data_IF_035467995756
#
_entry.id   IF_035467995756
#
_cell.length_a   1.000
_cell.length_b   1.000
_cell.length_c   1.000
_cell.angle_alpha   90.00
_cell.angle_beta   90.00
_cell.angle_gamma   90.00
#
_symmetry.space_group_name_H-M   'P 1'
#
loop_
_entity.id
_entity.type
_entity.pdbx_description
1 polymer ?
#
# COMPACT_ATOMS: atom_id res chain seq x y z
N UNK A 1 -12.54 20.42 -3.02
CA UNK A 1 -13.58 19.03 -2.70
C UNK A 1 -11.96 18.45 -2.90
N UNK A 2 -11.60 17.47 -1.77
CA UNK A 2 -11.50 16.17 -1.70
C UNK A 2 -11.15 15.60 -2.88
N UNK A 3 -10.00 15.04 -3.44
CA UNK A 3 -9.80 13.95 -4.31
C UNK A 3 -10.14 12.86 -4.31
N UNK A 4 -9.88 12.15 -2.97
CA UNK A 4 -9.69 11.10 -2.33
C UNK A 4 -11.16 10.70 -2.21
N UNK A 5 -11.86 9.61 -2.40
CA UNK A 5 -13.18 9.02 -2.07
C UNK A 5 -13.19 7.33 -2.23
N UNK A 6 -12.67 6.90 -1.30
CA UNK A 6 -12.37 5.50 -1.26
C UNK A 6 -12.23 4.82 -0.17
N UNK A 7 -14.33 4.08 0.14
CA UNK A 7 -14.84 3.23 1.21
C UNK A 7 -14.58 1.89 0.87
N UNK A 8 -14.87 1.63 -0.21
CA UNK A 8 -15.16 0.07 -0.24
C UNK A 8 -14.13 -0.44 -1.16
N UNK A 9 -13.77 -1.90 -1.46
CA UNK A 9 -12.93 -2.64 -2.71
C UNK A 9 -13.70 -2.42 -3.88
N UNK A 10 -15.13 -2.50 -3.91
CA UNK A 10 -16.24 -2.51 -5.30
C UNK A 10 -17.21 -1.11 -5.57
N UNK A 11 -16.29 0.21 -4.87
CA UNK A 11 -16.32 1.36 -6.08
C UNK A 11 -16.00 0.93 -7.18
N UNK A 12 -16.70 1.65 -8.09
CA UNK A 12 -15.69 2.20 -9.41
C UNK A 12 -14.51 2.93 -9.17
N UNK A 13 -14.25 1.71 -9.57
CA UNK A 13 -12.17 2.82 -9.94
C UNK A 13 -12.31 4.01 -10.80
N UNK A 14 -12.04 5.10 -10.19
CA UNK A 14 -11.51 6.03 -10.73
C UNK A 14 -10.59 6.94 -10.85
N UNK A 15 -9.41 6.37 -9.88
CA UNK A 15 -8.04 6.54 -9.95
C UNK A 15 -7.46 5.67 -9.04
N UNK A 16 -6.19 5.67 -9.37
CA UNK A 16 -5.35 4.25 -8.86
C UNK A 16 -3.91 4.93 -8.92
N UNK A 17 -2.96 4.34 -8.11
CA UNK A 17 -1.33 4.50 -7.97
C UNK A 17 -1.15 2.95 -8.23
N UNK A 18 -0.07 2.85 -9.43
CA UNK A 18 0.04 1.50 -10.01
C UNK A 18 1.94 1.83 -9.78
N UNK A 19 2.47 0.61 -8.69
CA UNK A 19 3.66 1.14 -8.56
C UNK A 19 4.68 0.92 -9.59
N UNK A 20 6.11 1.53 -9.57
CA UNK A 20 7.20 1.31 -10.53
C UNK A 20 8.35 0.55 -10.45
N UNK A 21 8.62 -0.10 -11.09
CA UNK A 21 10.09 -0.71 -10.94
C UNK A 21 11.79 0.27 -11.23
N UNK A 22 12.25 0.33 -11.14
CA UNK A 22 13.59 0.59 -11.99
C UNK A 22 14.03 0.13 -12.89
N UNK A 23 14.48 0.93 -13.73
CA UNK A 23 14.83 0.20 -15.16
C UNK A 23 15.51 -0.59 -15.07
N UNK A 24 16.02 -1.15 -16.18
CA UNK A 24 17.00 -2.20 -16.12
C UNK A 24 18.17 -1.56 -16.14
N UNK A 25 19.18 -0.40 -16.56
CA UNK A 25 19.80 0.30 -16.78
C UNK A 25 20.48 0.76 -15.08
N UNK A 26 19.60 0.90 -14.40
CA UNK A 26 19.94 1.05 -13.08
C UNK A 26 21.10 0.11 -12.66
N UNK A 27 21.14 -0.99 -12.74
CA UNK A 27 22.02 -1.81 -12.74
C UNK A 27 23.55 -2.60 -13.37
N UNK A 28 23.86 -1.66 -14.47
CA UNK A 28 24.34 -1.36 -15.30
C UNK A 28 26.17 -1.16 -14.97
N UNK A 29 26.31 -1.01 -13.23
CA UNK A 29 27.14 -0.88 -12.75
C UNK A 29 27.70 -2.66 -12.30
N UNK A 30 26.94 -3.50 -12.25
CA UNK A 30 27.31 -4.97 -11.63
C UNK A 30 27.74 -5.64 -12.77
N UNK A 31 29.39 -5.85 -12.09
CA UNK A 31 30.19 -6.43 -13.41
C UNK A 31 30.17 -8.23 -12.96
N UNK A 32 29.45 -8.15 -12.26
CA UNK A 32 29.34 -9.73 -12.62
C UNK A 32 28.47 -9.99 -13.80
N UNK A 33 28.60 -10.01 -15.17
CA UNK A 33 27.02 -10.27 -16.02
C UNK A 33 25.93 -11.35 -15.75
N UNK A 34 26.19 -11.76 -15.16
CA UNK A 34 25.49 -13.40 -14.99
C UNK A 34 24.43 -12.84 -14.60
N UNK A 35 24.75 -11.78 -13.05
CA UNK A 35 23.94 -11.49 -12.36
C UNK A 35 22.95 -10.19 -12.64
N UNK A 36 23.71 -9.80 -13.33
CA UNK A 36 22.98 -8.30 -13.87
C UNK A 36 22.37 -8.60 -14.98
N UNK A 37 22.47 -9.00 -15.78
CA UNK A 37 21.87 -9.52 -16.86
C UNK A 37 20.31 -10.40 -16.02
N UNK A 38 20.15 -11.26 -15.02
CA UNK A 38 19.56 -11.67 -14.59
C UNK A 38 18.40 -10.27 -13.82
N UNK A 39 19.07 -9.58 -13.22
CA UNK A 39 18.21 -8.64 -12.43
C UNK A 39 18.00 -7.67 -13.75
N UNK A 40 18.70 -7.22 -14.63
CA UNK A 40 17.94 -6.50 -15.59
C UNK A 40 16.58 -7.26 -16.61
N UNK A 41 16.61 -8.37 -16.69
CA UNK A 41 15.87 -9.14 -17.14
C UNK A 41 14.63 -9.40 -16.21
N UNK A 42 14.57 -9.56 -14.73
CA UNK A 42 14.04 -9.68 -13.80
C UNK A 42 12.64 -7.72 -13.78
N UNK A 43 14.01 -6.73 -13.82
CA UNK A 43 12.74 -5.48 -14.19
C UNK A 43 12.55 -5.19 -15.14
N UNK A 44 13.14 -5.79 -16.42
CA UNK A 44 11.85 -5.44 -17.44
C UNK A 44 10.76 -5.96 -17.21
N UNK A 45 10.84 -7.28 -17.25
CA UNK A 45 9.56 -8.54 -17.65
C UNK A 45 8.44 -7.52 -16.16
N UNK A 46 8.98 -7.17 -14.97
CA UNK A 46 8.25 -6.41 -13.80
C UNK A 46 7.80 -4.80 -14.48
N UNK A 47 8.71 -4.05 -15.19
CA UNK A 47 8.12 -2.74 -15.57
C UNK A 47 6.92 -3.56 -16.67
N UNK A 48 6.90 -4.17 -17.59
CA UNK A 48 5.90 -4.69 -18.52
C UNK A 48 4.63 -5.39 -17.94
N UNK A 49 4.63 -6.29 -16.78
CA UNK A 49 3.47 -6.31 -16.48
C UNK A 49 3.02 -5.22 -15.60
N UNK A 50 3.76 -3.96 -14.95
CA UNK A 50 3.32 -3.06 -14.24
C UNK A 50 2.42 -1.93 -15.14
N UNK A 51 2.77 -2.12 -16.85
CA UNK A 51 2.29 -1.09 -17.49
C UNK A 51 1.26 -2.03 -18.36
N UNK A 52 1.23 -3.42 -18.32
CA UNK A 52 0.14 -4.35 -18.89
C UNK A 52 -1.03 -3.80 -17.75
N UNK A 53 -0.88 -3.64 -16.42
CA UNK A 53 -2.09 -3.00 -15.40
C UNK A 53 -2.26 -1.83 -15.57
N UNK A 54 -1.35 -0.90 -15.90
CA UNK A 54 -1.97 0.83 -15.92
C UNK A 54 -2.69 0.53 -17.08
N UNK A 55 -2.15 0.12 -18.28
CA UNK A 55 -3.28 -0.07 -19.53
C UNK A 55 -4.57 -0.84 -19.71
N UNK A 56 -4.66 -1.29 -18.63
CA UNK A 56 -5.87 -2.38 -18.07
C UNK A 56 -6.71 -1.25 -17.68
N UNK A 57 -6.27 -0.53 -16.31
CA UNK A 57 -7.31 0.13 -15.41
C UNK A 57 -7.40 1.27 -16.25
N UNK A 58 -6.73 1.94 -17.20
CA UNK A 58 -6.99 3.18 -18.42
C UNK A 58 -8.43 2.96 -19.30
N UNK A 59 -8.11 1.48 -19.73
CA UNK A 59 -8.91 0.40 -20.81
C UNK A 59 -10.27 0.63 -20.03
N UNK A 60 -10.02 0.89 -18.60
CA UNK A 60 -11.34 0.64 -17.78
C UNK A 60 -11.84 2.21 -17.30
N UNK A 61 -11.27 2.93 -17.83
CA UNK A 61 -11.40 4.73 -17.43
C UNK A 61 -11.19 4.65 -16.43
N UNK A 62 -9.94 4.26 -15.65
CA UNK A 62 -9.58 5.02 -14.66
C UNK A 62 -7.92 6.00 -15.05
N UNK A 63 -8.11 6.46 -14.11
CA UNK A 63 -6.61 7.29 -14.19
C UNK A 63 -5.53 7.00 -13.40
N UNK A 64 -4.57 6.47 -13.75
CA UNK A 64 -3.40 6.52 -13.58
C UNK A 64 -2.25 6.89 -13.04
N UNK A 65 -1.75 6.85 -11.87
CA UNK A 65 -0.67 7.59 -11.59
C UNK A 65 0.91 6.48 -11.25
N UNK A 66 1.94 6.92 -11.47
CA UNK A 66 2.81 6.35 -11.26
C UNK A 66 3.80 7.04 -10.71
N UNK A 67 4.72 6.49 -9.37
CA UNK A 67 5.27 6.83 -8.66
C UNK A 67 7.29 7.79 -9.32
N UNK A 68 7.36 8.44 -8.91
CA UNK A 68 8.47 8.64 -9.42
C UNK A 68 9.97 7.16 -9.16
N UNK A 69 11.24 7.51 -9.77
CA UNK A 69 12.18 7.51 -9.16
C UNK A 69 13.19 7.80 -8.46
N UNK A 70 13.93 7.08 -7.89
CA UNK A 70 15.28 8.41 -7.23
C UNK A 70 16.40 8.28 -8.45
N UNK A 71 17.08 9.53 -8.16
CA UNK A 71 17.97 9.39 -9.44
C UNK A 71 19.09 7.96 -9.30
N UNK A 72 19.48 7.66 -10.42
CA UNK A 72 20.70 6.72 -11.10
C UNK A 72 21.60 6.85 -10.57
N UNK A 73 22.51 8.58 -10.46
CA UNK A 73 23.30 8.43 -9.66
C UNK A 73 23.32 8.16 -8.32
N UNK A 74 22.44 8.53 -7.68
CA UNK A 74 21.75 8.66 -6.30
C UNK A 74 21.56 7.10 -5.75
N UNK A 75 20.63 6.51 -6.00
CA UNK A 75 20.34 5.05 -6.26
C UNK A 75 22.13 4.20 -6.28
N UNK A 76 23.18 4.48 -7.23
CA UNK A 76 24.28 3.74 -6.95
C UNK A 76 25.03 4.22 -5.78
N UNK A 77 25.12 5.34 -5.25
CA UNK A 77 26.02 6.00 -4.27
C UNK A 77 25.13 5.45 -2.79
N UNK A 78 24.20 5.25 -3.19
CA UNK A 78 23.06 3.96 -1.76
C UNK A 78 23.63 2.71 -1.62
N UNK A 79 24.42 2.20 -2.39
CA UNK A 79 24.56 0.61 -2.33
C UNK A 79 26.15 1.03 -1.78
N UNK A 80 25.49 0.28 0.11
CA UNK A 80 26.79 -0.10 0.63
C UNK A 80 26.38 -1.40 0.40
N UNK A 81 27.37 -2.23 1.02
CA UNK A 81 27.57 -3.32 1.32
C UNK A 81 27.06 -3.78 2.63
N UNK A 82 26.39 -2.94 3.14
CA UNK A 82 25.58 -3.48 4.26
C UNK A 82 24.07 -2.90 4.14
N UNK A 83 23.75 -1.99 3.00
CA UNK A 83 22.40 -1.50 3.28
C UNK A 83 21.54 -2.00 1.96
N UNK A 84 22.37 -2.85 1.39
CA UNK A 84 21.56 -3.17 -0.16
C UNK A 84 21.01 -2.25 -1.07
N UNK A 85 20.38 -2.71 -2.08
CA UNK A 85 19.82 -1.82 -2.90
C UNK A 85 18.68 -0.64 -2.72
N UNK A 86 18.42 0.46 -2.74
CA UNK A 86 16.95 1.10 -2.41
C UNK A 86 16.33 0.21 -2.82
N UNK A 87 14.38 0.06 -2.01
CA UNK A 87 13.48 -0.76 -3.26
C UNK A 87 12.81 0.56 -3.88
N UNK A 88 12.41 0.09 -4.83
CA UNK A 88 11.91 0.65 -5.49
C UNK A 88 10.32 0.94 -5.07
N UNK A 89 9.61 1.87 -5.65
CA UNK A 89 8.29 2.44 -4.99
C UNK A 89 7.16 1.13 -5.86
N UNK A 90 7.35 -0.16 -5.86
CA UNK A 90 6.77 -1.01 -6.15
C UNK A 90 5.54 -1.63 -5.78
N UNK A 91 4.92 -1.43 -4.37
CA UNK A 91 3.57 -1.64 -3.62
C UNK A 91 3.54 -0.75 -3.24
N UNK A 92 2.67 0.28 -3.18
CA UNK A 92 2.29 1.83 -2.96
C UNK A 92 1.73 1.62 -1.89
N UNK A 93 0.69 0.08 -1.99
CA UNK A 93 -0.34 0.14 -1.02
C UNK A 93 0.07 -0.60 0.48
N UNK A 94 1.59 -0.68 0.54
CA UNK A 94 2.09 -1.30 2.15
C UNK A 94 2.04 0.03 2.70
N UNK A 95 2.46 0.99 1.75
CA UNK A 95 2.81 2.63 2.24
C UNK A 95 1.98 3.43 2.96
N UNK A 96 0.86 3.54 1.94
CA UNK A 96 0.04 4.09 2.14
C UNK A 96 -1.24 3.46 1.54
N UNK A 97 -2.96 3.98 2.82
CA UNK A 97 -3.83 3.63 2.15
C UNK A 97 -4.90 4.93 2.04
N UNK A 98 -6.14 5.09 1.03
CA UNK A 98 -7.26 5.71 1.40
C UNK A 98 -8.02 5.30 2.33
N UNK A 99 -9.08 6.42 2.96
CA UNK A 99 -9.88 5.67 4.32
C UNK A 99 -10.81 6.55 3.97
N UNK A 100 -12.01 6.28 3.24
CA UNK A 100 -13.38 7.20 2.80
C UNK A 100 -12.28 8.65 2.13
N UNK A 101 -12.29 9.63 3.00
CA UNK A 101 -12.29 10.94 1.79
C UNK A 101 -10.65 11.21 2.53
N UNK A 102 -10.06 10.73 2.65
CA UNK A 102 -8.46 10.76 3.58
C UNK A 102 -7.48 9.75 2.86
N UNK A 103 -6.31 9.84 2.48
CA UNK A 103 -4.89 9.35 1.99
C UNK A 103 -3.86 9.38 3.06
N UNK A 104 -4.19 8.13 4.03
CA UNK A 104 -2.68 8.23 5.04
C UNK A 104 -1.95 7.77 4.85
N UNK A 105 -0.55 8.56 4.61
CA UNK A 105 0.88 7.71 4.48
C UNK A 105 1.47 7.32 5.46
N UNK A 106 1.11 6.07 5.86
CA UNK A 106 1.86 5.20 6.98
C UNK A 106 3.16 5.14 6.99
N UNK A 107 3.95 4.99 6.01
CA UNK A 107 5.24 5.74 5.58
C UNK A 107 5.91 6.39 4.45
N UNK A 108 6.79 7.25 5.14
CA UNK A 108 7.21 8.81 4.20
C UNK A 108 7.51 8.04 2.88
N UNK A 109 7.20 7.92 1.91
CA UNK A 109 8.27 7.63 0.53
C UNK A 109 8.58 8.87 -0.66
N UNK A 110 9.52 9.08 -0.53
CA UNK A 110 9.44 10.77 -1.32
C UNK A 110 9.24 10.50 -2.83
N UNK A 111 9.42 9.43 -3.60
CA UNK A 111 9.00 9.01 -4.59
C UNK A 111 7.45 9.15 -5.18
N UNK A 112 6.69 9.03 -3.94
CA UNK A 112 5.16 9.03 -4.32
C UNK A 112 4.80 10.96 -3.35
N UNK A 113 5.89 11.55 -3.51
CA UNK A 113 5.36 12.74 -2.70
C UNK A 113 4.35 13.75 -3.95
N UNK A 114 4.99 13.85 -4.92
CA UNK A 114 4.47 14.82 -5.79
C UNK A 114 2.56 13.69 -5.76
N UNK A 115 2.63 12.57 -5.72
CA UNK A 115 1.48 11.90 -6.36
C UNK A 115 0.27 12.74 -4.81
N UNK A 116 0.87 12.22 -3.69
CA UNK A 116 0.25 12.67 -2.42
C UNK A 116 -0.08 13.89 -2.22
N UNK A 117 0.84 15.19 -2.76
CA UNK A 117 0.94 16.23 -2.57
C UNK A 117 -0.26 17.05 -3.20
N UNK A 118 -0.90 16.31 -4.46
CA UNK A 118 -1.71 16.30 -5.67
C UNK A 118 -3.29 16.68 -4.82
N UNK A 119 -3.30 15.99 -4.06
CA UNK A 119 -4.63 15.74 -3.11
C UNK A 119 -4.75 16.55 -1.91
N UNK A 120 -3.59 17.23 -1.68
CA UNK A 120 -4.07 19.07 -0.33
C UNK A 120 -4.27 18.16 0.71
N UNK A 121 -5.14 19.11 1.57
CA UNK A 121 -6.02 18.56 2.59
C UNK A 121 -6.62 17.34 2.79
N UNK A 122 -6.45 16.44 2.12
CA UNK A 122 -6.71 15.33 2.26
C UNK A 122 -6.12 14.31 2.46
N UNK A 123 -4.28 14.80 2.58
CA UNK A 123 -3.27 13.87 2.91
C UNK A 123 -3.56 13.72 4.47
N UNK A 124 -3.15 12.80 4.88
CA UNK A 124 -2.36 12.74 7.14
C UNK A 124 -1.58 11.95 6.70
N UNK A 125 -0.44 13.05 7.01
CA UNK A 125 1.12 12.55 7.27
C UNK A 125 1.72 12.66 8.43
N UNK A 126 1.74 11.50 8.97
CA UNK A 126 2.19 12.03 10.27
C UNK A 126 3.60 12.23 11.07
N UNK A 127 4.39 11.67 9.49
CA UNK A 127 5.92 12.23 9.89
C UNK A 127 6.11 13.65 9.28
N UNK A 128 5.31 14.32 9.13
CA UNK A 128 5.24 15.95 8.42
C UNK A 128 5.88 16.04 7.26
N UNK A 129 7.06 17.14 7.06
CA UNK A 129 7.89 17.43 5.69
C UNK A 129 9.05 16.00 6.23
N UNK A 130 9.81 15.94 7.55
CA UNK A 130 10.42 15.05 7.27
C UNK A 130 10.45 13.15 7.93
N UNK A 131 11.40 12.43 7.67
CA UNK A 131 11.29 11.61 8.55
C UNK A 131 11.15 11.87 10.01
N UNK A 132 10.20 11.02 10.54
CA UNK A 132 10.45 10.87 12.12
C UNK A 132 10.61 9.87 12.97
N UNK A 133 11.19 9.51 13.25
CA UNK A 133 11.79 7.63 14.00
C UNK A 133 10.36 7.64 15.11
N UNK A 134 10.47 8.95 15.95
CA UNK A 134 9.04 9.02 16.73
C UNK A 134 8.06 8.95 16.56
N UNK A 135 7.63 8.94 15.18
CA UNK A 135 6.19 9.18 15.11
C UNK A 135 5.65 7.68 15.45
N UNK A 136 4.55 7.88 15.54
CA UNK A 136 3.73 6.75 16.55
C UNK A 136 3.46 5.91 15.68
N UNK A 137 3.12 5.93 14.28
CA UNK A 137 2.74 4.79 13.12
C UNK A 137 4.21 4.61 12.59
N UNK A 138 5.31 5.21 12.75
CA UNK A 138 6.80 4.47 12.48
C UNK A 138 6.55 3.07 12.12
N UNK A 139 7.00 2.49 11.53
CA UNK A 139 6.89 0.97 11.12
C UNK A 139 5.98 0.28 10.57
N UNK A 140 4.54 0.94 10.96
CA UNK A 140 3.15 0.18 10.42
C UNK A 140 3.33 0.16 9.05
N UNK A 141 2.41 -1.48 8.20
CA UNK A 141 2.23 -1.57 7.27
C UNK A 141 0.78 -0.96 7.29
N UNK A 142 0.64 -0.58 5.63
CA UNK A 142 -0.98 -0.01 5.64
C UNK A 142 -1.52 -1.11 5.04
N UNK A 143 -0.77 -2.51 4.51
CA UNK A 143 -1.15 -3.53 4.17
C UNK A 143 -2.04 -4.74 5.34
N UNK A 144 -1.82 -4.22 6.49
CA UNK A 144 -3.14 -4.42 8.05
C UNK A 144 -4.02 -3.59 8.28
N UNK A 145 -4.53 -2.63 7.21
CA UNK A 145 -5.40 -1.96 7.09
C UNK A 145 -6.54 -2.49 5.72
N UNK A 146 -7.62 -3.32 6.60
CA UNK A 146 -8.56 -3.47 4.93
C UNK A 146 -10.04 -2.76 5.82
N UNK A 147 -10.46 -2.25 4.63
CA UNK A 147 -11.85 -1.47 5.05
C UNK A 147 -12.66 -2.03 3.90
N UNK A 148 -14.46 -1.63 4.84
CA UNK A 148 -15.24 -2.62 3.97
C UNK A 148 -16.32 -1.33 4.60
N UNK A 149 -16.66 -0.85 3.44
CA UNK A 149 -17.89 0.26 4.19
C UNK A 149 -17.02 1.43 5.03
N UNK A 150 -17.79 1.39 5.92
CA UNK A 150 -17.67 2.06 6.97
C UNK A 150 -16.52 1.04 8.34
N UNK A 151 -16.37 -0.36 7.74
CA UNK A 151 -15.83 -1.38 8.78
C UNK A 151 -14.53 -1.23 8.20
N UNK A 152 -13.15 -1.26 9.53
CA UNK A 152 -11.79 -0.76 9.01
C UNK A 152 -11.57 -2.11 9.72
N UNK A 153 -10.98 -3.15 9.25
CA UNK A 153 -9.76 -4.08 10.12
C UNK A 153 -8.90 -3.46 10.35
N UNK A 154 -8.02 -3.81 11.52
CA UNK A 154 -6.93 -4.05 11.66
C UNK A 154 -6.41 -5.19 11.97
N UNK A 155 -5.40 -5.57 11.71
CA UNK A 155 -4.56 -7.07 11.77
C UNK A 155 -3.59 -5.77 12.76
N UNK A 156 -3.62 -6.46 13.82
CA UNK A 156 -2.98 -5.77 15.36
C UNK A 156 -1.34 -7.14 15.18
N UNK A 157 -1.12 -6.95 14.33
CA UNK A 157 0.05 -8.15 14.04
C UNK A 157 1.43 -7.60 14.42
N UNK A 158 2.92 -7.83 13.53
CA UNK A 158 4.40 -7.46 14.64
C UNK A 158 4.14 -5.51 13.36
N UNK A 159 4.06 -6.09 12.21
CA UNK A 159 3.45 -4.62 11.60
C UNK A 159 2.53 -3.59 11.40
N UNK A 160 1.51 -3.96 12.22
CA UNK A 160 0.83 -2.90 13.02
C UNK A 160 0.23 -3.19 14.21
N UNK A 161 0.92 -2.68 14.94
CA UNK A 161 0.77 -2.63 16.43
C UNK A 161 -0.67 -2.02 17.46
N UNK A 162 -1.55 -2.01 18.41
CA UNK A 162 -2.58 -1.70 18.84
C UNK A 162 -2.29 -0.23 19.29
N UNK A 163 -1.09 0.09 19.54
CA UNK A 163 -1.02 1.93 19.57
C UNK A 163 -1.27 2.66 18.35
N UNK A 164 -0.91 1.83 17.22
CA UNK A 164 -0.37 2.56 15.74
C UNK A 164 -2.06 2.70 15.22
N UNK A 165 -3.05 0.96 15.56
CA UNK A 165 -4.30 1.26 15.38
C UNK A 165 -5.15 2.39 16.00
N UNK A 166 -5.10 2.48 16.92
CA UNK A 166 -5.33 3.49 18.16
C UNK A 166 -5.36 5.04 17.51
N UNK A 167 -4.14 5.79 17.16
CA UNK A 167 -3.89 6.68 16.77
C UNK A 167 -4.51 6.74 15.16
N UNK A 168 -4.61 5.98 14.70
CA UNK A 168 -5.16 6.12 13.23
C UNK A 168 -6.73 5.89 13.25
N UNK A 169 -7.06 5.49 14.32
CA UNK A 169 -8.65 5.60 14.46
C UNK A 169 -8.95 7.23 14.91
N UNK A 170 -8.17 7.33 16.19
CA UNK A 170 -8.34 9.21 16.33
C UNK A 170 -8.05 9.85 15.46
N UNK A 171 -7.11 10.14 14.90
CA UNK A 171 -6.92 11.16 13.64
C UNK A 171 -7.17 10.97 12.22
N UNK A 172 -7.39 9.86 11.89
CA UNK A 172 -8.03 9.49 10.34
C UNK A 172 -9.45 9.31 10.18
N UNK A 173 -10.35 8.86 11.29
CA UNK A 173 -11.46 8.04 11.11
C UNK A 173 -12.32 9.11 11.57
N UNK A 174 -13.43 8.77 11.44
CA UNK A 174 -14.74 9.55 12.16
C UNK A 174 -15.92 8.55 12.54
N UNK A 175 -16.76 9.08 13.81
CA UNK A 175 -17.74 8.11 14.23
C UNK A 175 -18.64 7.20 13.06
N UNK A 176 -18.75 7.74 12.15
CA UNK A 176 -19.30 6.77 10.73
C UNK A 176 -18.54 5.46 10.62
N UNK A 177 -17.08 5.25 11.16
CA UNK A 177 -16.33 3.85 10.75
C UNK A 177 -16.80 3.12 12.77
N UNK A 178 -16.74 1.45 11.79
CA UNK A 178 -16.55 0.55 12.70
C UNK A 178 -15.42 0.14 12.94
N UNK A 179 -14.52 -0.32 14.14
CA UNK A 179 -13.73 -1.04 13.81
C UNK A 179 -13.24 -2.46 14.42
N UNK A 180 -12.80 -3.27 13.89
CA UNK A 180 -12.43 -4.46 13.88
C UNK A 180 -11.06 -4.71 14.36
N UNK A 181 -10.76 -5.41 15.61
CA UNK A 181 -9.38 -6.10 15.60
C UNK A 181 -9.09 -7.05 15.02
N UNK A 182 -8.34 -7.71 14.58
CA UNK A 182 -7.64 -9.09 13.99
C UNK A 182 -6.42 -9.29 14.37
N UNK A 183 -6.51 -10.24 14.00
CA UNK A 183 -4.74 -10.99 14.08
C UNK A 183 -4.17 -11.68 13.13
N UNK A 184 -4.04 -11.80 12.44
CA UNK A 184 -3.20 -12.85 11.39
C UNK A 184 -1.51 -12.52 11.28
N UNK A 185 -1.21 -13.59 10.58
CA UNK A 185 0.40 -13.91 10.72
C UNK A 185 1.33 -13.28 9.94
N UNK A 186 0.37 -12.08 9.41
CA UNK A 186 0.41 -11.43 8.01
C UNK A 186 0.02 -10.40 8.24
N UNK A 187 -0.34 -10.03 7.05
CA UNK A 187 -0.76 -9.05 6.50
C UNK A 187 -2.54 -9.23 6.18
N UNK A 188 -3.47 -8.18 6.49
CA UNK A 188 -4.61 -8.53 6.71
C UNK A 188 -5.27 -8.19 5.11
N UNK A 189 -4.47 -7.94 4.71
CA UNK A 189 -4.92 -7.58 2.56
C UNK A 189 -4.24 -9.20 1.94
N UNK A 190 -3.11 -9.84 2.57
CA UNK A 190 -3.30 -11.00 2.22
C UNK A 190 -4.08 -12.17 2.88
N UNK A 191 -5.18 -11.89 3.89
CA UNK A 191 -5.49 -13.33 4.64
C UNK A 191 -6.97 -13.18 4.11
N UNK A 192 -7.71 -11.72 4.05
CA UNK A 192 -8.74 -11.67 3.43
C UNK A 192 -9.11 -10.58 2.11
N UNK A 193 -9.76 -11.22 1.30
CA UNK A 193 -10.91 -9.88 0.12
C UNK A 193 -11.64 -10.09 0.23
N UNK A 194 -12.60 -8.68 -0.03
CA UNK A 194 -13.72 -8.38 -0.45
C UNK A 194 -13.76 -8.27 -1.86
N UNK A 195 -14.69 -9.51 -2.61
CA UNK A 195 -14.83 -9.48 -3.26
C UNK A 195 -16.08 -9.02 -4.15
N UNK A 196 -17.14 -8.60 -3.38
CA UNK A 196 -18.45 -7.87 -3.35
C UNK A 196 -19.52 -7.69 -2.62
N UNK A 197 -20.11 -6.68 -2.28
CA UNK A 197 -21.40 -6.77 -1.26
C UNK A 197 -21.64 -8.10 -0.78
N UNK A 198 -21.67 -8.63 0.55
CA UNK A 198 -21.93 -9.60 1.05
C UNK A 198 -20.96 -11.03 0.35
N UNK A 199 -20.20 -10.71 -0.44
CA UNK A 199 -19.21 -12.23 -0.70
C UNK A 199 -17.65 -11.94 -0.02
N UNK A 200 -17.03 -12.81 0.35
CA UNK A 200 -15.77 -12.28 1.26
C UNK A 200 -14.73 -13.63 0.85
N UNK A 201 -13.80 -13.37 0.64
CA UNK A 201 -12.76 -14.54 0.03
C UNK A 201 -11.84 -14.20 1.12
N UNK A 202 -11.83 -15.82 2.14
CA UNK A 202 -10.78 -15.98 3.27
C UNK A 202 -9.38 -16.82 2.89
N UNK A 203 -8.40 -17.04 3.27
CA UNK A 203 -7.38 -18.04 3.47
C UNK A 203 -7.89 -18.07 4.10
N UNK A 204 -7.72 -20.25 3.86
CA UNK A 204 -7.81 -21.15 5.29
C UNK A 204 -7.10 -21.43 6.18
N UNK A 205 -6.35 -20.61 6.46
CA UNK A 205 -4.68 -20.33 7.04
C UNK A 205 -5.08 -19.83 8.63
N UNK A 206 -6.09 -19.20 8.74
CA UNK A 206 -6.48 -18.45 10.35
C UNK A 206 -7.77 -18.84 10.48
N UNK A 207 -7.85 -19.96 12.06
CA UNK A 207 -9.06 -20.35 12.16
C UNK A 207 -8.73 -18.96 13.69
N UNK A 208 -8.39 -17.59 13.50
CA UNK A 208 -8.21 -16.89 14.98
C UNK A 208 -9.32 -16.09 14.53
N UNK A 209 -9.51 -15.79 12.88
CA UNK A 209 -10.77 -14.53 12.51
C UNK A 209 -11.77 -15.25 12.20
N UNK A 210 -12.96 -14.81 13.07
CA UNK A 210 -14.31 -14.93 13.27
C UNK A 210 -14.92 -14.18 12.41
N UNK A 211 -14.90 -14.16 11.26
CA UNK A 211 -15.10 -13.14 9.99
C UNK A 211 -16.56 -13.56 10.14
N UNK A 212 -17.28 -14.62 10.05
CA UNK A 212 -18.60 -15.13 9.57
C UNK A 212 -19.50 -13.87 11.37
N UNK A 213 -18.70 -14.26 12.47
CA UNK A 213 -19.26 -13.29 13.73
C UNK A 213 -19.50 -11.62 12.89
N UNK A 214 -18.11 -10.87 12.40
CA UNK A 214 -17.82 -9.35 12.30
C UNK A 214 -18.95 -9.37 10.74
N UNK A 215 -18.95 -10.41 10.13
CA UNK A 215 -19.72 -9.88 8.63
C UNK A 215 -21.08 -11.16 8.42
N UNK A 216 -22.05 -10.77 9.57
CA UNK A 216 -23.21 -11.53 9.72
C UNK A 216 -24.29 -11.82 8.58
N UNK A 217 -24.51 -12.73 7.98
CA UNK A 217 -25.18 -13.08 6.80
C UNK A 217 -24.47 -12.71 5.41
N UNK A 218 -23.02 -12.75 5.62
CA UNK A 218 -22.10 -12.84 4.09
C UNK A 218 -21.59 -13.98 3.63
N UNK A 219 -21.84 -14.42 2.86
CA UNK A 219 -20.85 -15.64 2.03
C UNK A 219 -19.19 -15.62 2.73
N UNK A 220 -18.69 -16.56 2.90
CA UNK A 220 -17.63 -16.27 3.25
C UNK A 220 -17.01 -17.60 2.21
N UNK A 221 -15.81 -17.87 1.90
CA UNK A 221 -15.45 -18.39 0.26
C UNK A 221 -14.06 -18.58 0.64
#
# INVERSE_FOLDING_TARGET
MSKVSSYTSWQPLEEVIVGRAYTPDYFDFIEDATVRDQLQQILAETNEDLDNLQRTCETYGAIVKRPGLIDKDYFQKLQTKDNGAPLPPLTPRDWQISLGDKLLRVLKVDELDDICNSYGDAVINPHGESFDPDCVINEASASCIVRVGTDVFFDNSDYLKPKQSKWIQDNCLDSRYRFHEAITDGHGDAVFAILKPGVLLSSKWDDQLDLASDFPGWDVC
#
